data_IF_228360340696
#
_entry.id   IF_228360340696
#
_cell.length_a   1.000
_cell.length_b   1.000
_cell.length_c   1.000
_cell.angle_alpha   90.00
_cell.angle_beta   90.00
_cell.angle_gamma   90.00
#
_symmetry.space_group_name_H-M   'P 1'
#
loop_
_entity.id
_entity.type
_entity.pdbx_description
1 polymer ?
#
# COMPACT_ATOMS: atom_id res chain seq x y z
N UNK A 1 18.22 -20.51 35.41
CA UNK A 1 18.93 -19.77 33.89
C UNK A 1 18.39 -20.41 32.75
N UNK A 2 17.50 -19.40 32.00
CA UNK A 2 17.49 -20.03 30.96
C UNK A 2 18.47 -20.15 30.06
N UNK A 3 18.97 -21.00 29.27
CA UNK A 3 19.51 -21.14 28.02
C UNK A 3 18.94 -20.98 26.94
N UNK A 4 19.25 -19.63 26.58
CA UNK A 4 19.01 -19.12 25.27
C UNK A 4 20.16 -20.21 24.08
N UNK A 5 19.35 -20.93 23.07
CA UNK A 5 20.01 -21.48 21.87
C UNK A 5 20.83 -20.56 21.84
N UNK A 6 22.23 -21.26 21.26
CA UNK A 6 23.67 -20.53 21.10
C UNK A 6 23.46 -20.73 19.46
N UNK A 7 23.15 -19.00 19.52
CA UNK A 7 22.64 -18.49 17.52
C UNK A 7 23.95 -18.52 17.06
N UNK A 8 24.35 -19.53 15.74
CA UNK A 8 25.36 -18.65 14.98
C UNK A 8 25.92 -17.15 14.62
N UNK A 9 26.48 -16.63 15.45
CA UNK A 9 27.06 -14.88 15.36
C UNK A 9 27.30 -14.05 13.89
N UNK A 10 27.83 -15.32 12.68
CA UNK A 10 27.60 -14.77 11.73
C UNK A 10 26.28 -14.77 10.81
N UNK A 11 24.78 -15.94 11.35
CA UNK A 11 23.77 -16.02 10.47
C UNK A 11 23.24 -14.47 11.24
N UNK A 12 22.91 -14.54 12.29
CA UNK A 12 22.53 -13.46 13.14
C UNK A 12 22.65 -12.24 12.75
N UNK A 13 24.04 -11.82 12.21
CA UNK A 13 24.50 -10.51 11.85
C UNK A 13 24.33 -10.15 10.35
N UNK A 14 24.34 -11.24 9.76
CA UNK A 14 23.83 -11.51 7.93
C UNK A 14 22.06 -11.17 8.23
N UNK A 15 21.39 -11.84 9.40
CA UNK A 15 20.15 -11.56 8.67
C UNK A 15 19.45 -9.95 9.54
N UNK A 16 20.62 -9.53 10.72
CA UNK A 16 20.12 -8.43 11.13
C UNK A 16 20.42 -7.10 9.54
N UNK A 17 21.55 -7.61 9.17
CA UNK A 17 21.86 -6.55 7.62
C UNK A 17 21.04 -6.87 6.75
N UNK A 18 20.24 -7.90 6.81
CA UNK A 18 19.36 -8.09 5.74
C UNK A 18 17.66 -7.30 6.05
N UNK A 19 17.37 -7.66 7.10
CA UNK A 19 16.54 -6.98 7.87
C UNK A 19 16.18 -5.28 8.18
N UNK A 20 17.38 -4.88 8.56
CA UNK A 20 17.92 -3.37 7.80
C UNK A 20 17.73 -3.20 6.80
N UNK A 21 17.91 -3.84 5.52
CA UNK A 21 18.06 -3.09 4.17
C UNK A 21 16.24 -3.03 3.80
N UNK A 22 15.46 -4.11 4.53
CA UNK A 22 14.18 -4.43 4.28
C UNK A 22 13.09 -3.40 4.85
N UNK A 23 13.44 -3.03 5.95
CA UNK A 23 12.63 -2.43 7.16
C UNK A 23 12.23 -0.96 6.62
N UNK A 24 12.84 -0.03 5.76
CA UNK A 24 12.31 1.08 5.60
C UNK A 24 10.98 0.40 4.47
N UNK A 25 10.83 -0.17 3.38
CA UNK A 25 9.65 -0.16 2.99
C UNK A 25 8.84 -1.41 3.33
N UNK A 26 8.76 -2.20 4.16
CA UNK A 26 8.08 -3.26 5.01
C UNK A 26 7.31 -3.29 5.81
N UNK A 27 8.24 -2.17 6.87
CA UNK A 27 7.30 -1.35 7.95
C UNK A 27 6.16 -0.80 7.91
N UNK A 28 5.82 -0.79 6.95
CA UNK A 28 4.22 -0.32 6.46
C UNK A 28 3.06 -1.35 6.75
N UNK A 29 3.64 -2.75 6.49
CA UNK A 29 2.15 -3.27 7.40
C UNK A 29 2.26 -3.18 8.81
N UNK A 30 3.39 -3.02 9.29
CA UNK A 30 3.34 -2.55 11.18
C UNK A 30 3.92 -3.86 10.97
N UNK A 31 3.82 -4.36 12.30
CA UNK A 31 4.46 -4.88 13.66
C UNK A 31 4.73 -6.32 13.09
N UNK A 32 3.15 -7.18 12.66
CA UNK A 32 3.01 -8.28 12.52
C UNK A 32 2.61 -8.68 10.78
N UNK A 33 4.50 -9.48 10.70
CA UNK A 33 4.87 -9.40 8.97
C UNK A 33 4.64 -11.12 8.47
N UNK A 34 4.66 -11.59 7.26
CA UNK A 34 4.99 -12.70 6.92
C UNK A 34 6.45 -13.24 6.14
N UNK A 35 7.30 -13.91 6.86
CA UNK A 35 8.65 -14.25 6.46
C UNK A 35 8.52 -15.63 5.47
N UNK A 36 9.14 -15.54 4.61
CA UNK A 36 9.12 -16.67 3.68
C UNK A 36 10.47 -17.12 3.70
N UNK A 37 10.79 -18.38 3.90
CA UNK A 37 12.38 -19.24 4.16
C UNK A 37 11.93 -19.93 2.73
N UNK A 38 13.41 -19.66 2.18
CA UNK A 38 13.41 -20.62 0.62
C UNK A 38 14.03 -21.95 1.18
N UNK A 39 13.82 -23.25 0.84
CA UNK A 39 14.87 -24.41 0.92
C UNK A 39 14.12 -24.82 -0.41
N UNK A 40 15.53 -25.66 -0.48
CA UNK A 40 15.49 -27.12 -1.83
C UNK A 40 16.00 -27.94 -1.14
N UNK A 41 15.13 -28.97 -2.52
CA UNK A 41 15.44 -30.32 -1.82
C UNK A 41 16.02 -31.16 -3.18
N UNK A 42 16.56 -32.25 -3.50
CA UNK A 42 16.92 -33.13 -4.36
C UNK A 42 15.52 -33.81 -5.08
N UNK A 43 15.04 -33.87 -4.10
CA UNK A 43 13.62 -34.82 -4.65
C UNK A 43 12.47 -34.53 -3.62
N UNK A 44 10.94 -35.01 -4.28
CA UNK A 44 9.77 -34.95 -3.70
C UNK A 44 9.35 -35.66 -2.28
N UNK A 45 9.67 -36.82 -1.94
CA UNK A 45 9.86 -37.15 -1.06
C UNK A 45 10.54 -36.60 0.48
N UNK A 46 11.82 -36.08 -0.07
CA UNK A 46 12.55 -35.29 1.07
C UNK A 46 11.94 -33.52 1.69
N UNK A 47 11.18 -33.12 0.32
CA UNK A 47 10.63 -32.03 0.59
C UNK A 47 9.20 -31.85 1.28
N UNK A 48 8.46 -33.04 1.06
CA UNK A 48 7.14 -33.26 1.72
C UNK A 48 7.72 -33.71 3.09
N UNK A 49 8.58 -34.65 3.76
CA UNK A 49 8.90 -34.70 5.15
C UNK A 49 9.42 -33.57 5.40
N UNK A 50 10.35 -32.68 4.83
CA UNK A 50 10.69 -31.58 5.93
C UNK A 50 8.74 -30.39 5.66
N UNK A 51 8.22 -30.35 4.78
CA UNK A 51 6.75 -30.35 4.71
C UNK A 51 6.07 -30.20 6.33
N UNK A 52 5.80 -31.25 6.70
CA UNK A 52 5.54 -32.53 7.26
C UNK A 52 6.17 -31.56 9.27
N UNK A 53 7.37 -31.73 9.33
CA UNK A 53 8.37 -30.98 10.28
C UNK A 53 7.84 -29.48 10.38
N UNK A 54 8.10 -29.10 9.31
CA UNK A 54 7.63 -27.25 9.53
C UNK A 54 6.36 -27.23 9.85
N UNK A 55 5.47 -27.92 9.28
CA UNK A 55 3.94 -27.30 9.46
C UNK A 55 3.64 -27.56 10.88
N UNK A 56 4.33 -28.70 11.56
CA UNK A 56 4.25 -29.28 13.25
C UNK A 56 4.44 -28.12 13.91
N UNK A 57 5.89 -27.67 13.83
CA UNK A 57 6.26 -26.66 14.24
C UNK A 57 5.81 -24.95 14.04
N UNK A 58 4.42 -25.02 12.99
CA UNK A 58 3.99 -23.88 13.04
C UNK A 58 3.61 -22.91 11.60
N UNK A 59 4.81 -23.95 10.65
CA UNK A 59 4.74 -22.36 9.56
C UNK A 59 4.23 -23.11 8.56
N UNK A 60 3.57 -22.51 7.41
CA UNK A 60 3.05 -22.48 6.25
C UNK A 60 3.92 -23.10 5.53
N UNK A 61 3.50 -24.18 4.47
CA UNK A 61 4.37 -24.55 3.35
C UNK A 61 3.79 -24.88 2.51
N UNK A 62 4.51 -24.30 1.04
CA UNK A 62 4.34 -24.35 -0.32
C UNK A 62 5.11 -25.25 -0.85
N UNK A 63 5.16 -26.26 -1.38
CA UNK A 63 6.38 -26.81 -2.62
C UNK A 63 5.66 -26.82 -3.86
N UNK A 64 6.66 -26.82 -4.61
CA UNK A 64 6.95 -26.53 -5.85
C UNK A 64 7.84 -26.73 -6.72
N UNK A 65 7.98 -27.37 -8.30
CA UNK A 65 9.26 -28.02 -8.81
C UNK A 65 9.93 -26.68 -9.53
N UNK A 66 11.12 -26.10 -9.78
CA UNK A 66 11.30 -24.86 -10.41
C UNK A 66 12.13 -25.59 -11.17
N UNK A 67 12.38 -25.24 -13.00
CA UNK A 67 12.99 -25.71 -13.61
C UNK A 67 15.08 -25.93 -13.32
N UNK A 68 15.51 -26.70 -13.01
CA UNK A 68 16.43 -26.65 -12.92
C UNK A 68 17.42 -26.71 -11.35
N UNK A 69 16.39 -26.28 -10.50
CA UNK A 69 16.56 -26.51 -9.06
C UNK A 69 15.90 -27.63 -8.32
N UNK A 70 15.39 -28.16 -8.41
CA UNK A 70 15.05 -29.18 -8.19
C UNK A 70 13.79 -29.33 -7.58
N UNK A 71 13.27 -29.75 -6.07
CA UNK A 71 12.08 -29.54 -5.90
C UNK A 71 12.56 -28.17 -4.26
N UNK A 72 11.87 -27.23 -4.68
CA UNK A 72 11.44 -25.96 -3.92
C UNK A 72 10.42 -26.18 -2.74
N UNK A 73 10.71 -25.53 -1.42
CA UNK A 73 9.61 -25.11 -0.68
C UNK A 73 9.90 -23.77 0.54
N UNK A 74 8.61 -23.18 -0.06
CA UNK A 74 8.48 -21.87 0.72
C UNK A 74 8.33 -22.61 1.72
N UNK A 75 8.64 -21.93 3.31
CA UNK A 75 8.61 -22.30 4.51
C UNK A 75 7.64 -20.75 4.91
N UNK A 76 7.01 -20.37 5.67
CA UNK A 76 5.93 -19.17 5.64
C UNK A 76 5.43 -19.36 7.33
N UNK A 77 5.82 -17.77 8.24
CA UNK A 77 5.26 -17.72 9.12
C UNK A 77 5.16 -16.41 9.66
N UNK A 78 4.04 -16.20 10.32
CA UNK A 78 4.26 -14.49 10.57
C UNK A 78 4.37 -14.13 12.37
N UNK A 79 5.60 -13.64 12.00
CA UNK A 79 5.73 -12.81 13.27
C UNK A 79 6.26 -11.65 13.14
N UNK A 80 6.90 -10.94 14.66
CA UNK A 80 7.45 -9.92 14.98
C UNK A 80 8.73 -9.62 14.50
N UNK A 81 9.24 -9.31 13.06
CA UNK A 81 10.71 -9.22 12.57
C UNK A 81 11.72 -8.85 13.73
N UNK A 82 12.72 -9.71 14.08
CA UNK A 82 13.73 -9.25 14.81
C UNK A 82 14.90 -10.44 14.54
N UNK A 83 15.91 -9.48 14.14
CA UNK A 83 17.34 -10.35 13.82
C UNK A 83 17.20 -11.99 14.55
N UNK A 84 17.08 -11.96 15.93
CA UNK A 84 17.23 -12.97 16.18
C UNK A 84 15.98 -14.02 16.42
N UNK A 85 15.09 -13.80 16.19
CA UNK A 85 14.01 -14.72 15.68
C UNK A 85 13.62 -15.00 14.58
N UNK A 86 14.38 -14.23 14.01
CA UNK A 86 14.37 -14.54 12.23
C UNK A 86 15.47 -15.68 12.18
N UNK A 87 16.28 -15.67 12.94
CA UNK A 87 17.60 -17.14 12.65
C UNK A 87 17.62 -17.64 13.48
N UNK A 88 16.78 -17.66 14.61
CA UNK A 88 16.02 -19.17 15.33
C UNK A 88 15.28 -20.11 14.31
N UNK A 89 14.11 -19.05 13.99
CA UNK A 89 13.21 -20.13 13.06
C UNK A 89 14.59 -20.72 12.17
N UNK A 90 15.58 -20.05 11.09
CA UNK A 90 16.36 -20.59 10.16
C UNK A 90 17.22 -21.90 10.64
N UNK A 91 17.70 -21.70 11.47
CA UNK A 91 18.51 -22.57 12.29
C UNK A 91 17.32 -23.90 12.82
N UNK A 92 16.16 -23.56 13.16
CA UNK A 92 15.49 -24.40 13.41
C UNK A 92 14.80 -25.29 12.22
N UNK A 93 15.17 -24.32 11.05
CA UNK A 93 14.37 -25.14 9.69
C UNK A 93 15.58 -25.99 9.27
N UNK A 94 16.77 -25.68 9.56
CA UNK A 94 18.07 -26.07 8.71
C UNK A 94 18.76 -27.39 9.91
N UNK A 95 17.98 -27.68 11.27
CA UNK A 95 17.97 -28.77 11.68
C UNK A 95 16.99 -30.10 11.15
N UNK A 96 15.62 -29.51 10.58
CA UNK A 96 14.93 -30.64 9.73
C UNK A 96 15.57 -31.18 8.80
N UNK A 97 16.86 -30.54 7.87
CA UNK A 97 17.67 -31.23 6.83
C UNK A 97 18.71 -32.55 7.37
N UNK A 98 18.77 -32.56 8.48
CA UNK A 98 19.35 -33.25 8.73
C UNK A 98 19.70 -35.14 9.43
N UNK A 99 18.20 -34.94 9.39
CA UNK A 99 17.58 -36.65 9.41
C UNK A 99 17.92 -37.57 7.92
N UNK A 100 18.76 -37.24 7.08
CA UNK A 100 18.97 -37.52 6.03
C UNK A 100 20.30 -38.39 5.34
N UNK A 101 20.22 -39.60 5.04
CA UNK A 101 21.31 -40.13 4.77
C UNK A 101 22.70 -39.81 3.98
N UNK A 102 23.71 -39.46 4.37
CA UNK A 102 24.99 -39.35 3.70
C UNK A 102 24.96 -38.38 2.38
N UNK A 103 24.10 -38.27 1.27
CA UNK A 103 24.23 -37.59 0.00
C UNK A 103 23.09 -36.60 -0.13
N UNK A 104 23.21 -35.49 -0.36
CA UNK A 104 22.31 -34.41 -1.05
C UNK A 104 21.78 -33.29 -0.70
N UNK A 105 22.03 -32.20 -1.16
CA UNK A 105 22.39 -30.72 -1.61
C UNK A 105 21.09 -29.94 -0.65
N UNK A 106 20.24 -30.50 0.23
CA UNK A 106 18.54 -30.31 0.69
C UNK A 106 19.79 -28.63 1.45
N UNK A 107 18.61 -27.58 1.35
CA UNK A 107 19.57 -26.05 2.07
C UNK A 107 18.37 -25.43 1.91
N UNK A 108 18.76 -24.67 3.38
CA UNK A 108 17.97 -22.87 3.44
C UNK A 108 18.72 -22.17 2.79
N UNK A 109 18.06 -21.72 1.78
CA UNK A 109 19.12 -20.88 0.79
C UNK A 109 18.90 -19.45 1.16
N UNK A 110 17.74 -19.02 2.44
CA UNK A 110 17.67 -17.79 3.61
C UNK A 110 16.39 -16.95 3.43
N UNK A 111 15.73 -16.52 3.58
CA UNK A 111 14.59 -15.68 3.90
C UNK A 111 14.35 -14.38 3.23
N UNK A 112 13.16 -14.30 3.35
CA UNK A 112 12.57 -12.71 1.97
C UNK A 112 11.40 -12.27 3.12
N UNK A 113 10.98 -11.27 2.62
CA UNK A 113 9.14 -10.96 2.54
C UNK A 113 8.82 -11.86 1.71
N UNK A 114 7.51 -11.80 1.65
CA UNK A 114 6.77 -11.65 0.28
C UNK A 114 7.25 -11.03 -0.67
N UNK A 115 6.97 -11.37 -2.13
CA UNK A 115 6.75 -10.57 -3.40
C UNK A 115 6.14 -9.55 -3.14
N UNK A 116 6.12 -8.19 -3.81
CA UNK A 116 5.39 -7.11 -3.62
C UNK A 116 4.39 -7.65 -4.89
N UNK A 117 2.96 -7.00 -4.90
CA UNK A 117 2.11 -7.23 -5.71
C UNK A 117 1.74 -6.48 -6.65
N UNK A 118 1.80 -6.87 -7.15
CA UNK A 118 1.45 -5.81 -9.32
C UNK A 118 0.40 -5.96 -9.55
N UNK A 119 -0.38 -4.76 -9.47
CA UNK A 119 -1.65 -4.63 -9.40
C UNK A 119 -2.17 -4.16 -10.36
N UNK A 120 -2.40 -4.41 -12.16
CA UNK A 120 -2.40 -3.63 -13.09
C UNK A 120 -4.18 -4.23 -13.41
N UNK A 121 -5.31 -3.27 -13.81
CA UNK A 121 -6.39 -3.14 -14.91
C UNK A 121 -6.06 -3.74 -16.65
N UNK A 122 -6.33 -4.90 -16.92
CA UNK A 122 -6.18 -5.20 -18.44
C UNK A 122 -7.86 -4.24 -18.85
N UNK A 123 -7.55 -4.20 -19.95
CA UNK A 123 -8.56 -3.19 -20.65
C UNK A 123 -9.91 -4.49 -20.96
N UNK A 124 -9.36 -5.29 -20.87
CA UNK A 124 -10.09 -6.78 -21.13
C UNK A 124 -11.14 -7.19 -19.54
N UNK A 125 -12.25 -8.29 -19.74
CA UNK A 125 -12.79 -8.57 -18.90
C UNK A 125 -12.07 -9.40 -17.80
N UNK A 126 -11.09 -10.03 -17.86
CA UNK A 126 -10.59 -10.82 -16.73
C UNK A 126 -9.60 -10.09 -16.11
N UNK A 127 -10.11 -9.78 -14.80
CA UNK A 127 -9.42 -9.05 -14.22
C UNK A 127 -9.49 -9.05 -12.32
N UNK A 128 -9.81 -11.15 -12.44
CA UNK A 128 -9.84 -11.52 -11.20
C UNK A 128 -8.72 -11.05 -10.27
N UNK A 129 -7.82 -11.77 -10.73
CA UNK A 129 -6.03 -11.18 -9.98
C UNK A 129 -6.03 -9.89 -9.52
N UNK A 130 -6.21 -8.99 -10.33
CA UNK A 130 -5.74 -7.32 -10.24
C UNK A 130 -6.62 -6.89 -8.94
N UNK A 131 -7.60 -7.81 -8.90
CA UNK A 131 -9.15 -7.30 -8.28
C UNK A 131 -8.92 -7.92 -6.62
N UNK A 132 -8.45 -9.45 -7.20
CA UNK A 132 -7.37 -9.94 -5.41
C UNK A 132 -6.30 -9.49 -4.83
N UNK A 133 -5.42 -9.36 -5.78
CA UNK A 133 -4.41 -8.25 -5.51
C UNK A 133 -4.14 -6.90 -4.88
N UNK A 134 -4.99 -6.52 -5.36
CA UNK A 134 -5.57 -4.45 -5.09
C UNK A 134 -6.21 -4.90 -3.82
N UNK A 135 -7.12 -5.78 -3.44
CA UNK A 135 -7.78 -5.97 -2.10
C UNK A 135 -6.95 -6.59 -0.84
N UNK A 136 -5.89 -7.53 -0.97
CA UNK A 136 -4.78 -7.87 0.00
C UNK A 136 -3.70 -7.03 -0.19
N UNK A 137 -3.48 -5.59 -0.94
CA UNK A 137 -2.93 -4.62 -0.27
C UNK A 137 -3.37 -3.50 0.24
N UNK A 138 -4.63 -3.08 0.30
CA UNK A 138 -5.86 -2.33 0.17
C UNK A 138 -5.68 -2.67 1.94
N UNK A 139 -6.50 -3.76 2.37
CA UNK A 139 -6.37 -4.42 3.97
C UNK A 139 -5.30 -4.40 4.44
N UNK A 140 -3.83 -4.41 3.99
CA UNK A 140 -2.52 -4.37 4.62
C UNK A 140 -2.16 -5.51 5.08
N UNK A 141 -2.34 -7.02 3.84
CA UNK A 141 -1.67 -7.80 4.19
C UNK A 141 -0.57 -8.13 2.74
N UNK A 142 -0.47 -6.96 2.14
CA UNK A 142 0.56 -7.30 0.91
C UNK A 142 1.27 -5.31 0.50
N UNK A 143 2.40 -5.76 0.38
CA UNK A 143 2.85 -4.01 -0.61
C UNK A 143 2.43 -4.15 -1.88
N UNK A 144 2.75 -3.33 -2.50
CA UNK A 144 2.19 -2.77 -3.96
C UNK A 144 3.80 -2.77 -4.33
N UNK A 145 4.14 -3.22 -5.87
CA UNK A 145 5.34 -2.54 -6.83
C UNK A 145 4.91 -1.75 -7.68
N UNK A 146 5.79 -0.80 -7.49
CA UNK A 146 5.56 0.43 -8.44
C UNK A 146 5.90 -0.13 -10.10
N UNK A 147 4.68 -0.12 -11.12
CA UNK A 147 5.45 -0.91 -12.27
C UNK A 147 6.02 0.18 -13.46
N UNK A 148 6.50 1.91 -12.46
CA UNK A 148 6.74 2.57 -13.59
C UNK A 148 8.29 3.09 -12.61
N UNK A 149 8.67 2.00 -11.56
CA UNK A 149 9.97 2.03 -11.06
C UNK A 149 11.08 1.22 -12.00
N UNK A 150 10.21 0.61 -12.30
CA UNK A 150 11.05 -0.91 -12.78
C UNK A 150 11.62 -0.96 -14.49
N UNK A 151 12.02 0.40 -14.80
CA UNK A 151 12.44 0.80 -15.71
C UNK A 151 13.98 0.97 -16.01
N UNK A 152 14.96 0.47 -15.11
CA UNK A 152 16.34 0.48 -14.87
C UNK A 152 16.63 -0.66 -14.33
N UNK A 153 17.33 -1.61 -15.72
CA UNK A 153 17.99 -2.91 -15.57
C UNK A 153 17.90 -3.91 -15.28
N UNK A 154 18.03 -5.06 -15.83
CA UNK A 154 17.37 -6.40 -14.66
C UNK A 154 18.66 -6.82 -14.17
N UNK A 155 20.23 -6.24 -13.90
CA UNK A 155 20.81 -6.85 -13.22
C UNK A 155 21.45 -5.78 -11.78
N UNK A 156 20.94 -5.22 -11.22
CA UNK A 156 21.57 -3.96 -10.30
C UNK A 156 20.44 -3.98 -9.34
N UNK A 157 20.71 -4.32 -7.94
CA UNK A 157 19.87 -4.18 -6.42
C UNK A 157 20.22 -2.63 -6.52
N UNK A 158 19.68 -1.60 -7.40
CA UNK A 158 19.83 -0.28 -7.28
C UNK A 158 18.34 -0.05 -6.50
N UNK A 159 17.89 -0.05 -5.50
CA UNK A 159 16.91 0.89 -4.45
C UNK A 159 17.44 2.33 -4.74
N UNK A 160 16.93 2.51 -5.84
CA UNK A 160 17.14 3.88 -5.72
C UNK A 160 15.49 4.02 -4.72
N UNK A 161 15.97 5.04 -3.88
CA UNK A 161 14.37 4.93 -2.68
C UNK A 161 13.78 5.82 -3.29
N UNK A 162 12.54 5.74 -3.15
CA UNK A 162 11.10 7.04 -3.86
C UNK A 162 12.13 8.35 -2.99
N UNK A 163 12.22 9.58 -3.93
CA UNK A 163 12.10 10.81 -3.32
C UNK A 163 11.48 11.12 -2.18
N UNK A 164 12.29 11.69 -0.93
CA UNK A 164 11.34 12.22 0.18
C UNK A 164 10.70 13.39 -0.22
N UNK A 165 9.69 13.64 -0.01
CA UNK A 165 8.80 14.97 -0.51
C UNK A 165 9.71 15.78 1.01
N UNK A 166 10.51 16.35 1.20
CA UNK A 166 10.75 17.40 2.07
C UNK A 166 10.21 18.33 2.91
N UNK A 167 9.34 17.67 3.99
CA UNK A 167 8.21 18.97 4.63
C UNK A 167 8.78 19.21 5.53
N UNK A 168 9.33 20.55 5.83
CA UNK A 168 9.94 20.93 6.88
C UNK A 168 8.32 21.92 7.16
N UNK A 169 7.80 21.03 8.38
CA UNK A 169 6.57 21.46 8.82
C UNK A 169 6.68 23.69 9.10
N UNK A 170 7.69 23.52 9.92
CA UNK A 170 8.33 25.05 10.23
C UNK A 170 8.11 25.89 8.79
N UNK A 171 8.96 25.58 7.89
CA UNK A 171 8.98 25.90 6.30
C UNK A 171 7.74 25.93 5.70
N UNK A 172 6.74 25.02 5.88
CA UNK A 172 5.23 25.04 5.31
C UNK A 172 4.74 26.22 5.65
N UNK A 173 4.66 26.36 7.29
CA UNK A 173 3.45 26.99 7.66
C UNK A 173 3.98 28.21 7.88
N UNK A 174 5.36 29.11 7.18
CA UNK A 174 5.65 30.16 7.17
C UNK A 174 5.25 30.64 5.91
N UNK A 175 5.19 29.54 4.38
CA UNK A 175 4.64 29.87 3.61
C UNK A 175 2.86 29.88 3.62
N UNK A 176 2.50 29.25 4.52
CA UNK A 176 1.36 29.16 4.38
C UNK A 176 0.48 30.60 4.79
N UNK A 177 1.49 31.15 6.37
CA UNK A 177 1.23 32.97 6.28
C UNK A 177 1.27 33.66 5.56
N UNK A 178 2.24 33.57 4.69
CA UNK A 178 2.75 34.41 3.31
C UNK A 178 1.86 34.56 2.01
N UNK A 179 0.63 33.27 2.21
CA UNK A 179 0.59 33.09 0.98
C UNK A 179 -0.93 32.61 1.44
N UNK A 180 -2.39 33.34 2.49
CA UNK A 180 -3.39 33.10 2.52
C UNK A 180 -3.87 32.87 1.60
N UNK A 181 -5.18 31.80 1.33
CA UNK A 181 -6.08 31.66 0.44
C UNK A 181 -7.13 33.34 0.12
N UNK A 182 -7.11 33.58 -1.32
CA UNK A 182 -8.31 34.83 -1.49
C UNK A 182 -9.62 34.88 -1.29
N UNK A 183 -10.07 33.32 -1.07
CA UNK A 183 -11.46 33.10 -0.83
C UNK A 183 -11.52 31.75 -0.94
N UNK A 184 -10.99 31.32 0.95
CA UNK A 184 -11.34 29.99 1.20
C UNK A 184 -13.04 29.32 1.38
N UNK A 185 -13.31 28.39 0.13
CA UNK A 185 -14.32 27.68 0.40
C UNK A 185 -14.53 26.72 0.90
N UNK A 186 -15.77 26.50 1.68
CA UNK A 186 -16.00 25.33 3.11
C UNK A 186 -16.03 24.22 2.23
N UNK A 187 -14.80 23.76 1.63
CA UNK A 187 -14.98 22.31 1.09
C UNK A 187 -13.34 21.68 1.24
N UNK A 188 -13.22 20.22 1.50
CA UNK A 188 -11.91 19.69 2.10
C UNK A 188 -11.00 19.90 0.78
N UNK A 189 -11.54 19.73 -0.47
CA UNK A 189 -11.07 19.58 -1.89
C UNK A 189 -10.50 20.91 -2.06
N UNK A 190 -11.01 22.26 -1.68
CA UNK A 190 -10.59 23.35 -1.45
C UNK A 190 -9.44 23.59 -0.54
N UNK A 191 -9.63 23.33 0.68
CA UNK A 191 -8.23 23.31 1.46
C UNK A 191 -7.22 22.55 0.49
N UNK A 192 -7.65 21.47 0.44
CA UNK A 192 -6.27 21.12 -0.35
C UNK A 192 -5.55 21.39 -1.21
N UNK A 193 -6.60 22.26 -2.62
CA UNK A 193 -5.95 22.44 -3.50
C UNK A 193 -5.04 24.05 -2.91
N UNK A 194 -5.83 24.46 -2.01
CA UNK A 194 -4.74 25.52 -1.72
C UNK A 194 -3.02 25.34 -0.55
N UNK A 195 -3.46 24.24 -0.46
CA UNK A 195 -1.98 23.51 0.34
C UNK A 195 -1.22 22.79 -1.05
N UNK A 196 -1.97 22.14 -2.02
CA UNK A 196 -1.08 22.38 -2.78
C UNK A 196 -0.15 23.37 -3.75
N UNK A 197 -1.39 24.28 -3.63
CA UNK A 197 -0.30 25.78 -4.24
C UNK A 197 0.61 26.25 -3.57
N UNK A 198 0.73 26.04 -2.41
CA UNK A 198 2.10 26.14 -1.40
C UNK A 198 3.28 25.52 -2.19
N UNK A 199 3.10 24.25 -2.52
CA UNK A 199 4.42 23.92 -3.08
C UNK A 199 4.15 23.77 -4.39
N UNK A 200 2.90 23.34 -5.40
CA UNK A 200 2.51 23.00 -6.88
C UNK A 200 3.45 24.24 -7.62
N UNK A 201 3.31 25.05 -7.36
CA UNK A 201 4.06 26.09 -8.32
C UNK A 201 5.53 25.78 -8.80
N UNK A 202 6.38 24.37 -7.93
CA UNK A 202 7.59 24.04 -7.86
C UNK A 202 7.80 23.02 -8.89
N UNK A 203 6.31 22.16 -9.42
CA UNK A 203 6.21 20.92 -9.58
C UNK A 203 4.99 20.81 -10.73
N UNK A 204 4.50 21.58 -10.93
CA UNK A 204 2.96 20.79 -11.93
C UNK A 204 2.39 22.30 -12.77
N UNK A 205 1.76 22.01 -13.71
CA UNK A 205 0.94 22.96 -14.46
C UNK A 205 -0.20 22.97 -13.94
N UNK A 206 -1.45 23.86 -14.22
CA UNK A 206 -3.03 23.67 -14.60
C UNK A 206 -3.32 22.73 -14.98
N UNK A 207 -2.82 22.28 -16.66
CA UNK A 207 -2.90 21.10 -17.75
C UNK A 207 -2.38 19.45 -16.61
N UNK A 208 -1.55 19.38 -15.71
CA UNK A 208 -1.21 18.43 -14.91
C UNK A 208 -2.88 18.01 -14.41
N UNK A 209 -3.56 19.08 -13.44
CA UNK A 209 -4.49 18.97 -12.65
C UNK A 209 -6.10 18.50 -13.36
N UNK A 210 -6.16 19.22 -15.15
CA UNK A 210 -6.62 18.74 -15.71
C UNK A 210 -6.83 17.51 -16.42
N UNK A 211 -5.67 16.91 -16.71
CA UNK A 211 -5.35 15.47 -17.11
C UNK A 211 -5.29 14.40 -15.82
N UNK A 212 -5.12 15.32 -14.43
CA UNK A 212 -5.29 14.07 -13.38
C UNK A 212 -6.80 13.86 -13.21
N UNK A 213 -8.06 14.95 -13.04
CA UNK A 213 -9.73 14.46 -13.10
C UNK A 213 -10.04 14.07 -14.38
N UNK A 214 -9.28 13.75 -15.44
CA UNK A 214 -10.00 13.12 -16.64
C UNK A 214 -9.37 11.70 -16.19
N UNK A 215 -8.58 11.30 -16.23
CA UNK A 215 -7.89 10.06 -15.65
C UNK A 215 -8.57 9.31 -14.28
N UNK A 216 -8.33 10.63 -13.25
CA UNK A 216 -9.71 9.62 -12.83
C UNK A 216 -11.23 9.22 -12.72
N UNK A 217 -11.55 9.96 -13.76
CA UNK A 217 -12.73 8.75 -14.40
C UNK A 217 -12.18 7.83 -15.51
N UNK A 218 -11.49 7.82 -16.05
CA UNK A 218 -11.07 6.95 -16.84
C UNK A 218 -9.98 5.31 -15.66
N UNK A 219 -9.99 5.62 -14.45
CA UNK A 219 -9.73 5.05 -13.92
C UNK A 219 -11.24 4.25 -13.27
N UNK A 220 -11.92 4.95 -13.06
CA UNK A 220 -13.11 4.51 -12.61
C UNK A 220 -14.03 3.86 -13.24
N UNK A 221 -13.92 4.25 -14.52
CA UNK A 221 -14.58 3.39 -15.30
C UNK A 221 -13.92 1.92 -15.75
N UNK A 222 -12.97 1.74 -15.79
CA UNK A 222 -11.53 0.35 -16.06
C UNK A 222 -12.42 -0.39 -14.74
N UNK A 223 -12.16 0.33 -13.35
CA UNK A 223 -12.54 -0.36 -11.92
C UNK A 223 -13.86 -0.74 -12.86
N UNK A 224 -15.03 -0.09 -12.76
CA UNK A 224 -16.62 -0.40 -13.03
C UNK A 224 -16.71 -1.67 -13.94
N UNK A 225 -15.63 -1.23 -14.77
CA UNK A 225 -15.73 -2.64 -15.56
C UNK A 225 -15.17 -3.75 -15.24
N UNK A 226 -14.53 -3.90 -14.30
CA UNK A 226 -14.18 -5.19 -13.14
C UNK A 226 -14.45 -5.17 -12.38
N UNK A 227 -16.12 -4.96 -12.09
CA UNK A 227 -16.82 -4.91 -10.66
C UNK A 227 -16.52 -6.13 -10.40
N UNK A 228 -16.28 -6.24 -8.98
CA UNK A 228 -16.38 -6.97 -7.55
C UNK A 228 -15.11 -6.06 -6.55
N UNK A 229 -14.25 -5.61 -6.90
CA UNK A 229 -13.07 -5.41 -5.62
C UNK A 229 -13.53 -4.30 -4.45
N UNK A 230 -14.85 -3.55 -4.43
CA UNK A 230 -15.58 -2.53 -3.70
C UNK A 230 -16.44 -2.56 -3.27
N UNK A 231 -17.09 -3.94 -3.73
CA UNK A 231 -19.06 -3.79 -3.32
C UNK A 231 -18.53 -4.57 -1.38
N UNK A 232 -19.69 -5.17 -1.25
CA UNK A 232 -19.64 -5.60 -0.03
C UNK A 232 -19.96 -7.31 -0.13
N UNK A 233 -20.62 -7.50 -1.37
CA UNK A 233 -20.38 -9.23 -1.94
C UNK A 233 -19.56 -9.95 -2.41
N UNK A 234 -17.99 -8.79 -2.44
CA UNK A 234 -16.46 -9.73 -2.89
C UNK A 234 -16.29 -9.77 -1.24
N UNK A 235 -16.39 -8.42 -0.75
CA UNK A 235 -15.43 -8.29 0.22
C UNK A 235 -16.26 -9.91 1.69
N UNK A 236 -17.28 -10.03 1.15
CA UNK A 236 -17.64 -11.19 1.61
C UNK A 236 -16.81 -12.67 1.49
N UNK A 237 -17.58 -12.41 0.38
CA UNK A 237 -16.61 -13.45 -1.05
C UNK A 237 -15.17 -14.31 -0.79
N UNK A 238 -14.69 -12.76 -0.59
CA UNK A 238 -12.99 -12.77 0.21
C UNK A 238 -12.87 -13.73 1.64
N UNK A 239 -13.76 -13.72 2.29
CA UNK A 239 -13.25 -13.68 4.07
C UNK A 239 -13.09 -12.51 4.46
N UNK A 240 -13.08 -11.53 3.64
CA UNK A 240 -12.50 -10.29 4.87
C UNK A 240 -13.85 -9.64 5.43
N UNK A 241 -13.76 -9.16 6.70
CA UNK A 241 -14.70 -8.58 7.81
C UNK A 241 -15.13 -7.38 7.20
N UNK A 242 -14.77 -6.59 6.35
CA UNK A 242 -15.16 -4.33 5.80
C UNK A 242 -16.29 -5.32 5.47
N UNK A 243 -16.86 -4.04 4.85
CA UNK A 243 -17.97 -3.23 4.62
C UNK A 243 -17.48 -1.78 4.14
N UNK A 244 -18.21 -1.66 2.53
CA UNK A 244 -17.97 -0.42 1.50
C UNK A 244 -19.12 0.20 2.40
N UNK A 245 -19.06 1.31 3.33
CA UNK A 245 -20.20 1.97 3.55
C UNK A 245 -20.20 3.42 2.86
N UNK A 246 -19.52 4.03 2.18
CA UNK A 246 -19.72 4.83 1.28
C UNK A 246 -18.80 5.04 0.25
N UNK A 247 -19.58 5.39 -0.83
CA UNK A 247 -18.65 5.17 -2.47
C UNK A 247 -19.16 6.72 -2.85
N UNK A 248 -18.33 7.57 -2.98
CA UNK A 248 -18.36 8.87 -3.65
C UNK A 248 -17.95 8.61 -4.88
N UNK A 249 -17.68 7.44 -6.00
CA UNK A 249 -17.74 7.73 -7.31
C UNK A 249 -18.16 7.08 -7.58
N UNK A 250 -19.83 6.97 -7.32
CA UNK A 250 -21.33 6.33 -7.88
C UNK A 250 -21.36 7.65 -8.62
N UNK A 251 -21.69 7.38 -10.09
CA UNK A 251 -21.79 8.55 -10.76
C UNK A 251 -23.37 8.35 -11.49
N UNK A 252 -23.90 7.11 -10.82
CA UNK A 252 -25.17 6.75 -11.38
C UNK A 252 -26.01 7.98 -10.47
N UNK A 253 -25.46 8.70 -9.33
CA UNK A 253 -26.62 9.30 -8.63
C UNK A 253 -26.02 10.90 -8.24
N UNK A 254 -25.28 11.64 -9.55
CA UNK A 254 -24.61 12.65 -9.63
C UNK A 254 -25.06 14.18 -8.79
N UNK A 255 -26.68 13.96 -8.79
CA UNK A 255 -27.32 14.78 -8.65
C UNK A 255 -27.36 14.54 -7.46
N UNK A 256 -26.97 13.50 -6.66
CA UNK A 256 -27.42 12.93 -4.99
C UNK A 256 -25.73 12.83 -4.12
N UNK A 257 -24.34 13.89 -5.02
CA UNK A 257 -23.41 14.05 -4.18
C UNK A 257 -23.61 14.00 -2.76
N UNK A 258 -23.14 12.86 -2.12
CA UNK A 258 -23.40 12.83 -0.82
C UNK A 258 -21.92 13.41 0.14
N UNK A 259 -22.24 14.68 0.34
CA UNK A 259 -21.22 15.36 0.46
C UNK A 259 -21.58 15.35 1.96
N UNK A 260 -20.41 14.91 2.89
CA UNK A 260 -20.77 14.97 4.33
C UNK A 260 -20.52 16.36 4.87
N UNK A 261 -21.20 16.89 6.09
CA UNK A 261 -21.25 18.22 6.93
C UNK A 261 -19.82 17.71 8.00
N UNK A 262 -18.72 18.38 8.03
CA UNK A 262 -18.05 18.09 9.57
C UNK A 262 -18.51 19.47 10.15
N UNK A 263 -18.88 19.52 11.21
CA UNK A 263 -19.24 20.88 11.88
C UNK A 263 -18.19 21.24 12.45
N UNK A 264 -16.89 20.34 12.97
CA UNK A 264 -15.81 20.96 14.00
C UNK A 264 -14.82 21.72 12.90
N UNK A 265 -15.21 21.38 11.57
CA UNK A 265 -14.32 22.75 10.71
C UNK A 265 -14.93 23.61 10.20
N UNK A 266 -15.09 24.75 10.36
CA UNK A 266 -15.76 25.67 9.79
C UNK A 266 -14.96 26.86 8.63
N UNK A 267 -15.58 27.20 7.97
CA UNK A 267 -15.08 28.19 6.80
C UNK A 267 -15.72 29.48 6.63
N UNK A 268 -15.90 30.26 6.95
CA UNK A 268 -16.44 31.53 6.97
C UNK A 268 -18.00 31.28 7.62
N UNK A 269 -18.43 31.00 9.21
CA UNK A 269 -18.97 30.43 9.72
C UNK A 269 -19.62 28.82 9.58
N UNK A 270 -19.33 28.20 7.95
CA UNK A 270 -20.28 27.54 7.29
C UNK A 270 -19.19 26.07 7.65
N UNK A 271 -20.02 24.90 7.85
CA UNK A 271 -19.26 23.83 8.57
C UNK A 271 -18.98 23.18 7.20
N UNK A 272 -17.47 22.76 7.22
CA UNK A 272 -16.83 22.08 5.79
C UNK A 272 -17.32 21.05 5.24
N UNK A 273 -17.37 20.73 3.93
CA UNK A 273 -18.08 20.25 3.03
C UNK A 273 -16.81 18.96 3.08
N UNK A 274 -17.09 17.63 2.90
CA UNK A 274 -16.04 16.46 2.14
C UNK A 274 -16.87 15.41 1.59
N UNK A 275 -16.46 14.41 1.02
CA UNK A 275 -16.68 13.55 -0.23
C UNK A 275 -15.64 12.93 -0.36
N UNK A 276 -15.18 11.55 0.77
CA UNK A 276 -14.03 11.34 0.44
C UNK A 276 -14.92 9.82 -0.74
N UNK A 277 -13.43 9.24 -1.32
CA UNK A 277 -13.77 8.39 -2.42
C UNK A 277 -14.22 7.11 -2.20
N UNK A 278 -13.77 6.79 -1.11
CA UNK A 278 -14.26 5.26 -0.56
C UNK A 278 -14.57 5.11 1.02
N UNK A 279 -15.29 4.82 1.46
CA UNK A 279 -14.88 4.58 3.04
C UNK A 279 -15.55 2.97 3.39
N UNK A 280 -14.69 2.37 4.53
CA UNK A 280 -15.16 1.02 5.34
C UNK A 280 -14.94 0.90 5.99
N UNK A 281 -15.89 -0.03 6.72
CA UNK A 281 -16.27 -0.03 8.80
C UNK A 281 -15.93 -1.77 8.11
N UNK A 282 -15.20 -1.97 9.61
CA UNK A 282 -15.35 -3.47 9.92
C UNK A 282 -16.89 -3.49 10.46
N UNK A 283 -17.28 -4.78 10.65
CA UNK A 283 -18.26 -5.70 11.22
C UNK A 283 -18.98 -5.03 12.26
N UNK A 284 -18.06 -4.97 13.12
CA UNK A 284 -18.22 -4.18 14.72
C UNK A 284 -18.39 -2.25 14.37
N UNK A 285 -18.23 -1.76 13.40
CA UNK A 285 -17.59 -0.34 13.31
C UNK A 285 -16.50 -0.18 14.28
N UNK A 286 -15.23 -0.39 14.94
CA UNK A 286 -14.96 -0.48 15.94
C UNK A 286 -13.33 0.29 14.97
N UNK A 287 -13.22 -0.33 13.67
CA UNK A 287 -12.42 -0.07 13.23
C UNK A 287 -12.82 0.73 11.79
N UNK A 288 -12.61 1.90 11.20
CA UNK A 288 -12.80 2.44 10.02
C UNK A 288 -11.44 2.74 8.95
N UNK A 289 -11.73 2.77 7.64
CA UNK A 289 -10.41 2.91 6.54
C UNK A 289 -11.34 3.79 5.61
N UNK A 290 -10.74 5.11 5.27
CA UNK A 290 -10.97 5.88 4.35
C UNK A 290 -9.84 6.06 3.24
N UNK A 291 -10.63 5.94 1.84
CA UNK A 291 -9.52 5.72 1.26
C UNK A 291 -9.47 7.11 -0.27
N UNK A 292 -8.56 7.89 -0.25
CA UNK A 292 -8.36 9.07 -1.68
C UNK A 292 -7.77 8.22 -2.48
N UNK A 293 -8.28 8.01 -3.70
CA UNK A 293 -7.84 7.98 -4.61
C UNK A 293 -6.96 8.58 -5.93
N UNK A 294 -6.11 8.97 -6.08
CA UNK A 294 -5.26 9.76 -7.12
C UNK A 294 -4.56 9.31 -8.51
N UNK A 295 -4.54 9.62 -9.76
CA UNK A 295 -4.28 9.47 -10.87
C UNK A 295 -2.60 10.58 -10.32
N UNK A 296 -1.51 9.66 -10.73
CA UNK A 296 -0.30 10.71 -11.32
C UNK A 296 0.76 9.62 -12.07
N UNK A 297 1.45 9.95 -13.05
CA UNK A 297 2.70 9.96 -13.86
C UNK A 297 3.98 10.06 -13.25
N UNK A 298 3.74 10.93 -12.45
CA UNK A 298 4.73 11.73 -11.75
C UNK A 298 5.80 10.77 -10.78
N UNK A 299 6.90 11.19 -10.36
CA UNK A 299 7.85 10.43 -9.24
C UNK A 299 6.74 10.74 -7.97
N UNK A 300 6.23 8.97 -7.33
CA UNK A 300 5.79 9.27 -6.35
C UNK A 300 6.71 9.89 -4.81
N UNK A 301 6.47 10.57 -3.92
CA UNK A 301 6.92 10.13 -2.14
C UNK A 301 6.75 9.13 -1.71
N UNK A 302 7.70 9.17 -1.01
CA UNK A 302 7.12 7.96 -0.31
C UNK A 302 5.90 8.40 0.68
N UNK A 303 6.28 9.75 1.39
CA UNK A 303 5.35 9.82 2.59
C UNK A 303 4.04 10.81 1.67
N UNK A 304 3.93 10.49 0.36
CA UNK A 304 2.44 11.11 -0.58
C UNK A 304 3.13 13.00 -0.72
N UNK A 305 1.94 13.59 -1.11
CA UNK A 305 1.83 14.80 -1.23
C UNK A 305 1.12 15.71 -0.07
N UNK A 306 1.81 16.78 0.50
CA UNK A 306 1.06 17.35 1.35
C UNK A 306 -0.66 17.51 1.20
N UNK A 307 -0.78 18.11 0.01
CA UNK A 307 -2.72 18.49 -0.35
C UNK A 307 -3.57 16.90 0.17
N UNK A 308 -3.03 15.68 -0.38
CA UNK A 308 -3.92 14.42 -0.36
C UNK A 308 -3.97 14.30 1.14
N UNK A 309 -3.11 14.81 1.95
CA UNK A 309 -2.69 13.96 3.62
C UNK A 309 -3.89 15.28 4.15
N UNK A 310 -4.21 16.65 3.41
CA UNK A 310 -4.68 17.49 3.95
C UNK A 310 -6.27 17.21 3.81
N UNK A 311 -6.40 16.65 2.93
CA UNK A 311 -7.87 16.03 2.27
C UNK A 311 -8.37 15.00 3.35
N UNK A 312 -7.04 14.09 3.03
CA UNK A 312 -7.78 12.71 4.45
C UNK A 312 -7.97 12.99 5.82
N UNK A 313 -7.10 14.56 6.15
CA UNK A 313 -7.06 14.95 7.55
C UNK A 313 -8.27 15.34 7.65
N UNK A 314 -9.22 16.13 6.73
CA UNK A 314 -10.11 16.61 7.03
C UNK A 314 -11.40 15.44 7.22
N UNK A 315 -11.42 14.50 6.51
CA UNK A 315 -12.19 13.44 6.45
C UNK A 315 -12.31 12.41 7.69
N UNK A 316 -11.09 12.60 8.86
CA UNK A 316 -10.82 12.16 9.54
C UNK A 316 -11.62 12.84 10.84
N UNK A 317 -12.26 14.18 10.31
CA UNK A 317 -12.78 15.08 11.80
C UNK A 317 -14.53 14.59 11.26
N UNK A 318 -14.84 13.69 10.58
CA UNK A 318 -16.02 12.68 10.46
C UNK A 318 -16.55 12.29 11.94
N UNK A 319 -17.59 12.37 11.75
CA UNK A 319 -18.42 12.06 13.47
C UNK A 319 -18.30 10.39 13.47
N UNK A 320 -18.78 9.85 12.67
CA UNK A 320 -18.59 8.43 11.87
C UNK A 320 -17.05 8.08 12.55
N UNK A 321 -16.27 8.65 11.61
CA UNK A 321 -14.66 8.05 11.52
C UNK A 321 -13.84 8.26 13.39
N UNK A 322 -14.74 9.63 14.10
CA UNK A 322 -13.82 9.59 14.98
C UNK A 322 -14.23 9.28 16.02
N UNK A 323 -15.59 8.53 15.88
CA UNK A 323 -15.88 7.65 16.87
C UNK A 323 -15.62 6.11 17.12
N UNK A 324 -14.82 5.83 15.95
CA UNK A 324 -13.69 4.51 15.58
C UNK A 324 -12.68 4.50 16.38
N UNK A 325 -12.50 3.47 16.55
CA UNK A 325 -11.44 3.06 17.94
C UNK A 325 -10.20 2.86 17.11
N UNK A 326 -10.04 2.29 15.85
CA UNK A 326 -9.03 2.69 15.14
C UNK A 326 -9.46 2.94 13.25
N UNK A 327 -8.63 4.21 12.80
CA UNK A 327 -8.70 4.68 11.96
C UNK A 327 -7.35 4.48 11.28
N UNK A 328 -7.58 4.30 9.45
CA UNK A 328 -6.70 3.72 8.41
C UNK A 328 -7.15 5.08 7.53
N UNK A 329 -6.54 6.51 7.12
CA UNK A 329 -6.29 7.12 6.05
C UNK A 329 -5.27 6.38 5.31
N UNK A 330 -5.86 6.52 3.58
CA UNK A 330 -5.28 5.39 2.53
C UNK A 330 -5.18 6.61 1.12
N UNK A 331 -3.96 6.97 1.45
CA UNK A 331 -4.16 7.69 -0.54
C UNK A 331 -3.64 6.56 -1.63
N UNK A 332 -4.30 5.79 -2.11
CA UNK A 332 -4.28 5.04 -3.36
C UNK A 332 -3.62 5.56 -4.80
N UNK A 333 -2.64 5.67 -5.05
CA UNK A 333 -2.34 6.11 -6.12
C UNK A 333 -2.00 5.26 -7.17
N UNK A 334 -3.00 5.96 -8.58
CA UNK A 334 -2.92 4.96 -9.74
C UNK A 334 -1.89 5.70 -10.60
N UNK A 335 -1.44 4.87 -11.89
CA UNK A 335 -0.80 6.12 -13.23
C UNK A 335 -1.00 4.76 -14.49
N UNK A 336 -0.48 4.62 -15.50
CA UNK A 336 -0.64 4.36 -16.63
C UNK A 336 0.65 3.66 -16.93
N UNK A 337 0.39 2.69 -17.93
CA UNK A 337 1.30 1.84 -18.32
C UNK A 337 0.89 1.02 -19.40
N UNK A 338 1.87 1.52 -20.74
CA UNK A 338 1.76 1.29 -21.48
C UNK A 338 2.08 0.33 -22.18
N UNK A 339 1.84 -1.20 -22.92
CA UNK A 339 1.97 -2.22 -22.85
C UNK A 339 2.73 -2.81 -24.63
N UNK A 340 3.36 -3.51 -24.95
CA UNK A 340 4.69 -3.06 -25.89
C UNK A 340 3.66 -3.61 -27.21
N UNK A 341 3.42 -3.12 -27.97
CA UNK A 341 2.66 -3.59 -29.11
C UNK A 341 3.23 -4.41 -29.75
N UNK A 342 3.10 -5.85 -30.58
CA UNK A 342 3.51 -6.77 -30.87
C UNK A 342 3.04 -7.01 -32.31
N UNK A 343 3.89 -7.60 -33.26
CA UNK A 343 3.36 -8.18 -34.41
C UNK A 343 2.44 -9.42 -34.69
N UNK A 344 1.64 -8.75 -35.57
CA UNK A 344 0.60 -10.40 -35.14
C UNK A 344 0.25 -10.60 -36.63
N UNK A 345 0.02 -11.92 -37.48
CA UNK A 345 -0.17 -12.05 -39.13
C UNK A 345 -0.95 -11.18 -39.95
N UNK A 346 -0.96 -10.36 -40.27
CA UNK A 346 -1.68 -9.49 -41.00
C UNK A 346 -1.78 -7.70 -40.43
N UNK A 347 -0.37 -7.39 -39.31
CA UNK A 347 -0.09 -6.08 -38.95
C UNK A 347 0.33 -5.94 -37.29
N UNK A 348 0.93 -4.51 -36.92
CA UNK A 348 1.22 -4.06 -35.64
C UNK A 348 0.01 -3.66 -34.82
N UNK A 349 0.04 -4.51 -33.68
CA UNK A 349 -1.25 -4.21 -32.80
C UNK A 349 -0.73 -3.41 -31.76
N UNK A 350 -0.95 -2.24 -31.59
CA UNK A 350 -0.29 -1.00 -30.85
C UNK A 350 -0.14 -0.93 -29.33
N UNK A 351 0.08 -1.28 -28.80
CA UNK A 351 0.58 -1.12 -27.34
C UNK A 351 -1.04 -0.78 -26.72
N UNK A 352 -1.40 -1.45 -25.49
CA UNK A 352 -2.67 -0.48 -24.97
C UNK A 352 -1.95 0.19 -23.72
N UNK A 353 -3.24 1.08 -23.01
CA UNK A 353 -3.06 1.65 -21.94
C UNK A 353 -3.03 0.85 -20.56
N UNK A 354 -2.48 0.38 -20.15
CA UNK A 354 -2.45 -0.30 -18.51
C UNK A 354 -3.26 0.44 -17.15
N UNK A 355 -3.99 0.21 -16.76
CA UNK A 355 -4.09 1.30 -15.69
C UNK A 355 -3.79 0.21 -14.18
N UNK A 356 -2.79 1.07 -13.31
CA UNK A 356 -2.07 0.49 -12.55
C UNK A 356 -1.80 0.71 -11.42
N UNK A 357 -1.98 0.03 -10.05
CA UNK A 357 -1.68 0.69 -8.90
C UNK A 357 0.43 1.18 -8.80
N UNK A 358 -0.02 2.08 -8.46
CA UNK A 358 1.65 2.48 -7.75
C UNK A 358 2.73 2.54 -7.00
N UNK A 359 1.30 3.23 -5.59
CA UNK A 359 1.17 2.87 -4.43
C UNK A 359 -0.04 3.23 -3.59
N UNK A 360 0.27 2.69 -2.25
CA UNK A 360 -0.38 2.94 -1.39
C UNK A 360 -0.31 3.15 0.06
N UNK A 361 -0.33 4.60 0.59
CA UNK A 361 0.21 4.90 1.56
C UNK A 361 -0.73 4.97 2.66
N UNK A 362 -0.57 4.58 4.05
CA UNK A 362 -1.07 4.61 5.25
C UNK A 362 -0.67 4.95 6.22
N UNK A 363 -1.90 5.84 7.07
CA UNK A 363 -1.26 6.67 8.39
C UNK A 363 -2.92 6.50 9.23
N UNK A 364 -2.88 6.58 10.75
CA UNK A 364 -3.61 7.15 11.52
C UNK A 364 -3.24 8.66 11.15
N UNK A 365 -4.72 9.31 10.83
CA UNK A 365 -3.94 10.63 10.95
C UNK A 365 -4.45 11.32 12.08
N UNK A 366 -4.98 10.31 13.07
CA UNK A 366 -5.38 11.04 14.60
C UNK A 366 -3.53 11.27 15.71
N UNK A 367 -2.69 10.95 15.25
CA UNK A 367 -1.49 11.39 15.91
C UNK A 367 -1.00 12.91 15.66
N UNK A 368 -0.73 13.13 17.05
CA UNK A 368 -0.84 14.45 17.57
C UNK A 368 0.32 15.71 17.02
N UNK A 369 1.10 15.22 16.16
CA UNK A 369 1.86 15.45 15.41
C UNK A 369 1.59 16.22 13.84
N UNK A 370 0.47 14.89 13.56
CA UNK A 370 0.20 15.03 12.42
C UNK A 370 -1.17 16.57 12.27
N UNK A 371 -2.00 15.79 13.41
CA UNK A 371 -3.17 16.86 13.96
C UNK A 371 -2.99 17.92 14.16
N UNK A 372 -1.95 18.27 14.72
CA UNK A 372 -1.39 19.93 14.92
C UNK A 372 -1.03 20.37 13.81
N UNK A 373 -0.10 19.76 12.94
CA UNK A 373 0.04 20.55 11.65
C UNK A 373 -1.33 20.64 10.72
N UNK A 374 -1.99 20.06 10.43
CA UNK A 374 -2.96 19.89 9.41
C UNK A 374 -3.65 21.51 10.49
N UNK A 375 -4.13 21.28 11.70
CA UNK A 375 -4.82 22.24 12.25
C UNK A 375 -4.55 23.40 12.10
N UNK A 376 -3.40 23.69 12.35
CA UNK A 376 -2.55 24.92 12.10
C UNK A 376 -2.42 25.78 11.03
N UNK A 377 -2.37 24.59 9.70
CA UNK A 377 -2.95 25.00 8.35
C UNK A 377 -4.16 25.17 7.72
N UNK A 378 -5.35 24.90 8.53
CA UNK A 378 -6.63 24.88 8.40
C UNK A 378 -7.03 26.40 9.10
N UNK A 379 -6.23 27.00 10.46
CA UNK A 379 -6.73 27.73 10.85
C UNK A 379 -6.04 29.00 10.17
N UNK A 380 -4.67 29.36 9.22
CA UNK A 380 -4.12 29.71 8.37
C UNK A 380 -5.35 29.46 7.41
N UNK A 381 -5.63 28.83 7.11
CA UNK A 381 -6.53 29.06 5.55
C UNK A 381 -8.31 29.76 5.89
N UNK A 382 -8.83 29.50 7.24
CA UNK A 382 -9.78 30.33 7.96
C UNK A 382 -9.71 31.99 7.78
N UNK A 383 -8.35 32.18 8.18
CA UNK A 383 -8.16 33.42 8.68
C UNK A 383 -8.16 33.47 10.20
N UNK A 384 -8.01 32.51 10.97
CA UNK A 384 -8.33 32.37 12.36
C UNK A 384 -7.09 32.63 13.22
N UNK A 385 -6.40 33.35 12.87
CA UNK A 385 -5.02 33.73 13.84
C UNK A 385 -4.98 34.14 14.71
#
# INVERSE_FOLDING_TARGET
MTDQPDVSPQLLQKNAEQLAKLEPDWSELGPWRQIDYHCRFPDERRSEAFCIKAQKAGFETRAFINDGSGHCVTASVRIEPAALKITQLQEQLMSFLEDSDGYEWSCVDGWSYPPKKQVHFWPSSDNEYAVKARASVLFGSDLVEDPLETRRVPFQASSQARPVFKLVPSEFLRKARAMPPVDPQPTASAFAQWVYSLYGRAEGSEDDVADGKAAEQDIWERRRGAASCNDNRFLRAAGWQWSLIHNGLDLRDRDRANHFLIPALRVNGEPLRASPDLMYASADKSEVMIVEIKFSRQALPKNLWPNVWAQLWCYAQLETVRSARKLTVVGEVWGEKWTRGYRVRGGREPGKALVCLRALVRRDPRASSYDRFFRQLFNIYTGSC
#
